data_IF_811953932555
#
_entry.id   IF_811953932555
#
_cell.length_a   1.000
_cell.length_b   1.000
_cell.length_c   1.000
_cell.angle_alpha   90.00
_cell.angle_beta   90.00
_cell.angle_gamma   90.00
#
_symmetry.space_group_name_H-M   'P 1'
#
loop_
_entity.id
_entity.type
_entity.pdbx_description
1 polymer ?
#
# COMPACT_ATOMS: atom_id res chain seq x y z
N UNK A 1 19.43 -2.17 -15.31
CA UNK A 1 17.61 -2.48 -16.34
C UNK A 1 17.18 -1.46 -15.45
N UNK A 2 16.18 -1.08 -16.55
CA UNK A 2 14.97 0.06 -15.80
C UNK A 2 13.83 -0.86 -15.24
N UNK A 3 13.21 -0.77 -14.20
CA UNK A 3 12.19 -1.51 -13.80
C UNK A 3 11.21 -0.90 -14.36
N UNK A 4 10.70 -1.45 -15.62
CA UNK A 4 9.27 -0.25 -16.01
C UNK A 4 8.01 -0.72 -14.95
N UNK A 5 7.57 0.29 -14.49
CA UNK A 5 6.44 0.15 -13.87
C UNK A 5 4.81 0.80 -14.40
N UNK A 6 3.77 0.88 -13.65
CA UNK A 6 3.12 1.47 -13.94
C UNK A 6 2.94 3.32 -13.25
N UNK A 7 3.51 2.87 -12.22
CA UNK A 7 3.75 4.04 -11.51
C UNK A 7 5.49 3.76 -11.21
N UNK A 8 6.21 4.31 -10.74
CA UNK A 8 7.52 4.49 -10.18
C UNK A 8 8.23 5.83 -9.71
N UNK A 9 9.10 5.61 -8.97
CA UNK A 9 10.28 6.45 -8.11
C UNK A 9 11.80 6.35 -8.61
N UNK A 10 12.74 6.52 -8.02
CA UNK A 10 13.95 6.12 -8.04
C UNK A 10 14.03 4.46 -7.02
N UNK A 11 13.37 4.27 -5.90
CA UNK A 11 13.31 3.49 -4.93
C UNK A 11 11.91 1.94 -5.54
N UNK A 12 10.96 2.22 -5.81
CA UNK A 12 9.94 1.31 -6.34
C UNK A 12 9.40 1.33 -7.70
N UNK A 13 8.79 0.57 -8.21
CA UNK A 13 8.33 0.39 -9.17
C UNK A 13 7.18 -0.37 -8.96
N UNK A 14 5.69 0.36 -9.41
CA UNK A 14 4.18 -0.27 -8.97
C UNK A 14 4.19 -0.92 -10.34
N UNK A 15 3.79 -2.29 -10.53
CA UNK A 15 3.27 -2.88 -11.56
C UNK A 15 1.60 -3.85 -11.37
N UNK A 16 1.32 -3.77 -12.20
CA UNK A 16 0.04 -5.42 -12.09
C UNK A 16 0.38 -6.52 -11.53
N UNK A 17 -0.21 -6.78 -10.88
CA UNK A 17 -0.01 -8.37 -10.57
C UNK A 17 0.03 -9.41 -11.49
N UNK A 18 0.65 -10.42 -11.57
CA UNK A 18 0.56 -11.35 -12.85
C UNK A 18 -0.22 -12.67 -11.90
N UNK A 19 -0.70 -14.23 -12.74
CA UNK A 19 -0.90 -15.10 -11.99
C UNK A 19 0.72 -15.77 -11.33
N UNK A 20 1.95 -15.42 -12.41
CA UNK A 20 3.09 -16.07 -11.90
C UNK A 20 3.59 -15.38 -10.41
N UNK A 21 2.66 -14.58 -10.11
CA UNK A 21 3.51 -13.58 -8.24
C UNK A 21 2.50 -14.80 -7.21
N UNK A 22 1.73 -15.35 -7.25
CA UNK A 22 0.34 -16.34 -6.85
C UNK A 22 1.08 -17.06 -5.61
N UNK A 23 2.61 -17.87 -6.10
CA UNK A 23 3.03 -18.49 -5.29
C UNK A 23 3.95 -17.54 -4.32
N UNK A 24 4.41 -16.36 -4.66
CA UNK A 24 5.30 -15.52 -3.94
C UNK A 24 4.42 -14.94 -2.75
N UNK A 25 3.26 -14.46 -3.29
CA UNK A 25 1.99 -14.17 -2.02
C UNK A 25 1.37 -15.13 -1.25
N UNK A 26 1.02 -16.27 -1.83
CA UNK A 26 1.13 -17.22 -0.77
C UNK A 26 2.24 -17.42 0.63
N UNK A 27 3.35 -17.74 -0.19
CA UNK A 27 4.33 -17.43 1.12
C UNK A 27 4.88 -16.26 1.90
N UNK A 28 4.58 -15.13 1.52
CA UNK A 28 4.20 -13.80 2.55
C UNK A 28 3.13 -14.34 3.49
N UNK A 29 1.68 -14.39 2.82
CA UNK A 29 0.80 -14.68 3.58
C UNK A 29 0.07 -15.62 4.49
N UNK A 30 1.05 -16.84 4.43
CA UNK A 30 1.26 -18.01 5.41
C UNK A 30 2.81 -17.98 5.86
N UNK A 31 3.73 -17.16 5.75
CA UNK A 31 4.95 -16.74 7.09
C UNK A 31 3.86 -16.21 7.87
N UNK A 32 4.07 -16.80 9.54
CA UNK A 32 3.92 -15.84 10.50
C UNK A 32 4.25 -14.50 11.02
N UNK A 33 5.36 -14.27 10.61
CA UNK A 33 6.47 -13.26 10.98
C UNK A 33 5.34 -11.70 10.44
N UNK A 34 4.86 -12.56 9.07
CA UNK A 34 4.11 -11.41 7.78
C UNK A 34 2.48 -11.55 8.58
N UNK A 35 1.80 -12.72 8.90
CA UNK A 35 0.74 -12.69 8.65
C UNK A 35 0.70 -12.49 10.55
N UNK A 36 1.24 -12.19 11.15
CA UNK A 36 1.44 -11.15 12.68
C UNK A 36 0.49 -9.94 12.63
N UNK A 37 0.74 -9.00 11.12
CA UNK A 37 0.33 -8.24 11.24
C UNK A 37 -1.00 -7.91 10.19
N UNK A 38 -1.18 -9.15 9.32
CA UNK A 38 -2.17 -9.10 8.79
C UNK A 38 -3.63 -9.44 9.21
N UNK A 39 -4.67 -8.71 8.95
CA UNK A 39 -6.32 -9.12 9.13
C UNK A 39 -6.84 -10.25 8.62
N UNK A 40 -5.84 -11.59 8.25
CA UNK A 40 -6.53 -12.86 7.75
C UNK A 40 -5.66 -13.74 8.42
N UNK A 41 -6.16 -14.68 8.32
CA UNK A 41 -5.96 -16.21 8.95
C UNK A 41 -4.74 -17.14 8.29
N UNK A 42 -4.59 -16.72 7.28
CA UNK A 42 -3.37 -17.54 6.40
C UNK A 42 -4.11 -18.36 5.71
N UNK A 43 -3.02 -19.83 5.74
CA UNK A 43 -3.56 -20.88 5.04
C UNK A 43 -3.97 -20.88 3.38
N UNK A 44 -3.49 -19.97 2.82
CA UNK A 44 -4.10 -19.49 1.53
C UNK A 44 -2.98 -20.60 0.52
N UNK A 45 -3.42 -21.19 -0.10
CA UNK A 45 -2.66 -21.56 -1.35
C UNK A 45 -2.35 -21.18 -2.32
N UNK A 46 -1.26 -21.26 -3.30
CA UNK A 46 -1.03 -20.81 -4.64
C UNK A 46 -2.46 -20.18 -5.18
N UNK A 47 -3.11 -21.18 -5.74
CA UNK A 47 -4.35 -21.29 -6.64
C UNK A 47 -5.72 -20.26 -5.70
N UNK A 48 -5.64 -20.21 -4.49
CA UNK A 48 -6.11 -19.12 -3.91
C UNK A 48 -5.66 -17.87 -4.07
N UNK A 49 -4.31 -17.48 -4.40
CA UNK A 49 -3.95 -16.17 -4.48
C UNK A 49 -3.72 -15.90 -6.10
N UNK A 50 -4.09 -17.06 -6.94
CA UNK A 50 -4.34 -16.67 -8.51
C UNK A 50 -5.90 -16.42 -8.53
N UNK A 51 -7.07 -16.50 -7.74
CA UNK A 51 -8.20 -16.31 -7.93
C UNK A 51 -8.55 -14.83 -7.29
N UNK A 52 -7.51 -14.75 -6.29
CA UNK A 52 -7.65 -13.19 -5.38
C UNK A 52 -6.52 -12.22 -6.77
N UNK A 53 -5.68 -11.95 -7.62
CA UNK A 53 -5.48 -11.26 -8.06
C UNK A 53 -6.34 -11.28 -9.13
N UNK A 54 -6.97 -12.40 -10.24
CA UNK A 54 -8.31 -12.17 -10.64
C UNK A 54 -9.20 -11.08 -10.60
N UNK A 55 -9.77 -11.51 -9.47
CA UNK A 55 -10.35 -10.73 -8.63
C UNK A 55 -10.21 -9.83 -8.37
N UNK A 56 -9.02 -8.91 -8.25
CA UNK A 56 -8.72 -7.53 -7.49
C UNK A 56 -8.82 -6.47 -9.42
N UNK A 57 -7.78 -7.77 -9.86
CA UNK A 57 -7.78 -7.07 -11.44
C UNK A 57 -9.23 -6.86 -11.93
N UNK A 58 -10.14 -7.51 -11.66
CA UNK A 58 -11.77 -7.81 -12.33
C UNK A 58 -12.83 -6.33 -11.66
N UNK A 59 -11.85 -6.26 -10.60
CA UNK A 59 -13.11 -5.32 -9.39
C UNK A 59 -13.39 -3.58 -9.93
N UNK A 60 -13.90 -3.48 -10.15
CA UNK A 60 -14.91 -1.80 -10.45
C UNK A 60 -13.87 -0.60 -9.36
N UNK A 61 -13.71 -1.53 -7.95
CA UNK A 61 -13.30 -1.09 -6.68
C UNK A 61 -12.38 -1.18 -5.61
N UNK A 62 -11.42 -1.78 -6.18
CA UNK A 62 -10.39 -2.21 -6.14
C UNK A 62 -9.10 -2.05 -7.26
N UNK A 63 -7.79 -1.56 -6.68
CA UNK A 63 -6.74 -1.51 -7.37
C UNK A 63 -5.44 -1.66 -6.31
N UNK A 64 -5.16 -2.97 -6.86
CA UNK A 64 -4.19 -3.44 -6.47
C UNK A 64 -2.72 -3.65 -7.37
N UNK A 65 -1.61 -3.27 -6.76
CA UNK A 65 -0.20 -3.60 -7.53
C UNK A 65 0.96 -3.88 -6.58
N UNK A 66 1.55 -4.89 -7.59
CA UNK A 66 2.75 -5.40 -7.11
C UNK A 66 3.66 -4.74 -6.65
N UNK A 67 4.37 -4.16 -5.81
CA UNK A 67 5.71 -3.22 -5.27
C UNK A 67 6.97 -4.32 -5.61
N UNK A 68 7.59 -3.71 -6.56
CA UNK A 68 8.82 -3.71 -7.27
C UNK A 68 9.94 -3.11 -6.31
N UNK A 69 11.31 -3.86 -6.19
CA UNK A 69 12.58 -3.43 -5.41
C UNK A 69 13.46 -2.50 -6.96
N UNK A 70 13.42 -1.24 -7.04
CA UNK A 70 13.71 -1.29 -8.09
C UNK A 70 15.43 -0.87 -8.31
N UNK A 71 15.86 -1.69 -6.96
CA UNK A 71 17.57 -1.91 -7.32
C UNK A 71 18.11 -3.33 -7.64
N UNK A 72 16.98 -4.43 -8.04
CA UNK A 72 17.56 -5.44 -8.16
C UNK A 72 15.99 -6.56 -9.24
N UNK A 73 14.78 -5.56 -9.32
CA UNK A 73 13.46 -6.26 -9.78
C UNK A 73 12.91 -7.24 -9.37
N UNK A 74 13.20 -7.41 -8.10
CA UNK A 74 12.24 -8.20 -7.12
C UNK A 74 11.02 -7.47 -6.89
N UNK A 75 10.07 -8.86 -6.82
CA UNK A 75 8.65 -8.20 -6.71
C UNK A 75 9.09 -8.42 -4.85
N UNK A 76 8.55 -7.63 -3.82
CA UNK A 76 8.77 -7.36 -2.42
C UNK A 76 7.20 -7.08 -1.66
N UNK A 77 6.05 -6.70 -2.39
CA UNK A 77 5.10 -6.78 -1.83
C UNK A 77 3.71 -6.01 -2.28
N UNK A 78 2.78 -5.65 -1.57
CA UNK A 78 1.57 -5.51 -2.38
C UNK A 78 1.20 -3.84 -1.83
N UNK A 79 0.67 -3.10 -2.76
CA UNK A 79 -0.13 -1.61 -2.04
C UNK A 79 -1.53 -1.86 -2.86
N UNK A 80 -2.69 -1.01 -2.46
CA UNK A 80 -3.63 -0.85 -2.78
C UNK A 80 -4.55 -0.21 -2.44
N UNK A 81 -5.74 0.30 -3.04
CA UNK A 81 -6.87 0.92 -3.00
C UNK A 81 -8.08 0.09 -2.82
N UNK A 82 -8.80 -0.24 -1.60
CA UNK A 82 -10.13 -0.99 -1.55
C UNK A 82 -11.19 -0.55 -1.42
N UNK A 83 -12.25 -1.00 -1.96
CA UNK A 83 -13.71 -0.67 -1.74
C UNK A 83 -14.23 1.00 -1.93
N UNK A 84 -13.23 1.21 -3.26
CA UNK A 84 -12.89 2.90 -3.86
C UNK A 84 -15.08 2.98 -3.30
N UNK A 85 -14.86 4.12 -3.03
CA UNK A 85 -16.01 4.66 -2.77
C UNK A 85 -16.34 6.40 -3.66
N UNK A 86 -16.79 6.39 -5.44
CA UNK A 86 -16.67 7.42 -5.57
C UNK A 86 -17.67 8.31 -5.21
N UNK A 87 -18.52 7.85 -4.45
CA UNK A 87 -19.89 9.07 -4.14
C UNK A 87 -19.39 10.00 -3.06
N UNK A 88 -18.55 9.70 -2.23
CA UNK A 88 -18.01 10.16 -1.35
C UNK A 88 -16.40 9.85 -1.25
N UNK A 89 -15.75 9.79 -2.50
CA UNK A 89 -14.40 10.14 -2.98
C UNK A 89 -13.31 9.44 -1.83
N UNK A 90 -13.66 8.56 -1.89
CA UNK A 90 -12.68 7.50 -0.26
C UNK A 90 -12.54 6.13 -0.70
N UNK A 91 -11.35 5.56 -0.26
CA UNK A 91 -10.62 4.71 -0.16
C UNK A 91 -10.16 3.83 0.96
N UNK A 92 -10.27 2.31 1.07
CA UNK A 92 -9.04 2.21 2.06
C UNK A 92 -8.08 1.67 1.89
N UNK A 93 -6.93 2.44 2.51
CA UNK A 93 -5.31 1.82 1.98
C UNK A 93 -4.85 0.44 2.83
N UNK A 94 -4.52 -0.38 1.67
CA UNK A 94 -4.03 -1.45 1.93
C UNK A 94 -2.40 -1.13 1.71
N UNK A 95 -1.25 -2.05 2.10
CA UNK A 95 -0.06 -1.77 1.63
C UNK A 95 0.76 -3.84 2.76
N UNK A 96 1.44 -4.03 2.24
CA UNK A 96 2.29 -5.37 2.44
C UNK A 96 3.63 -5.40 1.81
N UNK A 97 4.51 -5.57 2.76
CA UNK A 97 6.07 -5.88 2.44
C UNK A 97 5.92 -6.93 2.89
N UNK A 98 6.31 -8.05 2.18
CA UNK A 98 5.79 -9.58 2.16
C UNK A 98 7.53 -9.97 2.04
N UNK A 99 8.63 -9.31 1.72
CA UNK A 99 9.80 -9.86 1.74
C UNK A 99 10.73 -8.88 3.13
N UNK A 100 10.99 -10.07 3.81
CA UNK A 100 11.20 -9.50 5.62
C UNK A 100 12.68 -8.76 5.58
N UNK A 101 13.27 -9.48 4.39
CA UNK A 101 14.58 -9.13 3.96
C UNK A 101 15.08 -7.20 3.73
N UNK A 102 13.70 -6.65 3.42
CA UNK A 102 12.96 -5.73 2.49
C UNK A 102 12.10 -4.65 3.77
N UNK A 103 12.40 -5.14 4.63
CA UNK A 103 11.94 -4.38 6.34
C UNK A 103 12.42 -3.00 6.45
N UNK A 104 11.69 -1.86 7.46
CA UNK A 104 12.58 -0.60 7.34
C UNK A 104 13.47 -0.38 6.96
N UNK A 105 13.58 -0.69 5.74
CA UNK A 105 14.28 0.00 4.07
C UNK A 105 13.64 1.03 3.68
N UNK A 106 12.51 1.59 4.24
CA UNK A 106 11.47 2.58 3.33
C UNK A 106 10.83 2.23 1.94
N UNK A 107 10.55 1.10 1.66
CA UNK A 107 10.04 0.84 0.28
C UNK A 107 8.90 0.46 0.46
N UNK A 108 8.06 0.53 1.72
CA UNK A 108 6.64 0.57 2.07
C UNK A 108 6.34 1.79 2.11
N UNK A 109 6.79 3.32 2.35
CA UNK A 109 6.93 4.55 2.23
C UNK A 109 6.80 5.06 1.07
N UNK A 110 7.83 4.60 0.26
CA UNK A 110 7.80 4.87 -1.34
C UNK A 110 6.77 4.29 -2.15
N UNK A 111 6.24 3.29 -2.07
CA UNK A 111 5.14 2.66 -2.78
C UNK A 111 4.08 3.25 -2.08
N UNK A 112 3.88 3.26 -0.69
CA UNK A 112 2.61 4.43 -0.44
C UNK A 112 2.28 5.85 -0.84
N UNK A 113 3.35 6.32 -1.59
CA UNK A 113 3.52 7.94 -1.85
C UNK A 113 2.98 7.81 -3.06
N UNK A 114 3.60 7.07 -3.96
CA UNK A 114 3.02 6.17 -5.35
C UNK A 114 1.47 6.29 -5.35
N UNK A 115 1.29 5.47 -4.52
CA UNK A 115 -0.44 4.79 -4.38
C UNK A 115 -1.36 6.13 -3.75
N UNK A 116 -0.64 6.50 -2.77
CA UNK A 116 -1.76 8.15 -2.45
C UNK A 116 -1.08 8.99 -3.61
N UNK A 117 -0.60 9.38 -4.15
CA UNK A 117 -0.77 10.30 -5.26
C UNK A 117 -1.40 10.00 -6.78
N UNK A 118 -1.57 8.76 -6.99
CA UNK A 118 -2.30 8.32 -7.81
C UNK A 118 -4.05 8.00 -7.35
N UNK A 119 -4.02 8.17 -6.09
CA UNK A 119 -5.21 8.10 -5.54
C UNK A 119 -6.11 9.77 -5.58
N UNK A 120 -5.25 10.53 -5.15
CA UNK A 120 -5.77 11.76 -5.19
C UNK A 120 -5.72 12.83 -6.14
N UNK A 121 -4.69 12.27 -7.08
CA UNK A 121 -4.18 13.33 -8.32
C UNK A 121 -4.56 12.23 -9.41
N UNK A 122 -5.01 11.70 -9.51
CA UNK A 122 -5.60 10.65 -11.10
C UNK A 122 -7.19 10.28 -10.52
N UNK A 123 -7.17 9.57 -9.62
CA UNK A 123 -8.64 9.18 -9.24
C UNK A 123 -9.33 10.21 -8.82
N UNK A 124 -8.66 11.22 -8.48
CA UNK A 124 -9.76 12.63 -8.18
C UNK A 124 -10.37 11.81 -6.83
N UNK A 125 -9.45 10.90 -5.76
CA UNK A 125 -10.43 11.15 -4.91
C UNK A 125 -9.92 11.84 -3.13
N UNK A 126 -10.83 12.09 -2.41
CA UNK A 126 -10.71 13.28 -1.58
C UNK A 126 -10.14 12.87 -0.36
N UNK A 127 -9.77 11.64 0.30
CA UNK A 127 -9.49 11.12 1.37
C UNK A 127 -8.97 9.41 0.96
N UNK A 128 -8.15 8.84 2.05
CA UNK A 128 -7.77 7.46 2.02
C UNK A 128 -8.23 7.24 3.61
N UNK A 129 -8.25 5.78 3.73
CA UNK A 129 -8.55 5.39 5.73
C UNK A 129 -7.89 4.22 5.50
N UNK A 130 -7.28 4.01 6.76
CA UNK A 130 -6.72 2.69 7.11
C UNK A 130 -7.03 2.02 8.26
N UNK A 131 -6.69 1.06 8.44
CA UNK A 131 -6.58 0.49 10.17
C UNK A 131 -5.23 -0.27 10.37
N UNK A 132 -4.60 -0.13 11.43
CA UNK A 132 -3.27 -0.97 12.08
C UNK A 132 -3.09 -1.11 13.48
N UNK A 133 -3.10 -2.37 13.95
CA UNK A 133 -3.09 -3.27 15.14
C UNK A 133 -1.81 -2.02 16.05
N UNK A 134 -2.05 -1.51 16.82
CA UNK A 134 -1.04 -1.05 17.83
C UNK A 134 -0.12 -1.26 17.99
N UNK A 135 0.15 -2.61 17.77
CA UNK A 135 1.73 -3.36 18.22
C UNK A 135 2.34 -3.48 17.04
N UNK A 136 1.92 -3.33 15.61
CA UNK A 136 2.48 -2.23 14.80
C UNK A 136 3.56 -1.34 14.39
N UNK A 137 4.31 -0.55 14.99
CA UNK A 137 5.01 0.71 15.34
C UNK A 137 5.57 1.14 14.10
N UNK A 138 6.05 -0.07 13.08
CA UNK A 138 6.61 0.02 11.98
C UNK A 138 5.52 0.29 10.52
N UNK A 139 4.56 -0.10 10.50
CA UNK A 139 3.14 0.24 9.68
C UNK A 139 2.83 1.81 10.19
N UNK A 140 2.52 2.23 11.78
CA UNK A 140 2.26 3.59 12.19
C UNK A 140 3.12 4.44 11.72
N UNK A 141 4.34 4.35 11.72
CA UNK A 141 5.27 5.15 11.50
C UNK A 141 5.94 5.13 10.15
N UNK A 142 5.01 4.37 8.88
CA UNK A 142 5.09 4.78 8.03
C UNK A 142 4.10 5.72 7.17
N UNK A 143 3.16 4.79 7.99
CA UNK A 143 2.06 5.84 7.67
C UNK A 143 1.65 7.14 8.25
N UNK A 144 2.16 8.04 9.42
CA UNK A 144 2.70 8.88 9.37
C UNK A 144 3.60 9.87 8.52
N UNK A 145 4.56 8.74 8.42
CA UNK A 145 5.53 9.68 7.14
C UNK A 145 5.19 10.03 5.73
N UNK A 146 3.83 8.92 5.78
CA UNK A 146 3.06 9.37 4.55
C UNK A 146 1.82 10.91 4.26
N UNK A 147 1.82 10.86 5.92
CA UNK A 147 0.52 11.77 6.14
C UNK A 147 -0.60 11.64 6.90
N UNK A 148 -0.67 10.49 6.97
CA UNK A 148 -1.91 9.66 7.85
C UNK A 148 -1.69 10.09 9.13
N UNK A 149 -2.92 10.91 9.71
CA UNK A 149 -3.29 11.04 11.29
C UNK A 149 -3.90 10.22 12.01
N UNK A 150 -3.90 9.85 13.29
CA UNK A 150 -4.74 8.98 14.07
C UNK A 150 -5.80 9.63 14.54
N UNK A 151 -7.10 8.72 14.00
CA UNK A 151 -8.56 9.42 14.03
C UNK A 151 -9.17 8.78 15.54
N UNK A 152 -8.72 7.51 15.79
CA UNK A 152 -9.35 7.41 16.80
C UNK A 152 -8.48 5.98 16.96
N UNK A 153 -8.84 5.42 17.99
CA UNK A 153 -8.56 4.29 18.81
C UNK A 153 -9.85 3.20 19.15
N UNK A 154 -9.96 1.92 18.25
CA UNK A 154 -10.69 0.97 18.67
C UNK A 154 -10.22 0.00 20.00
N UNK A 155 -11.17 -0.16 20.52
CA UNK A 155 -10.51 -1.38 21.87
C UNK A 155 -10.73 -2.21 21.86
N UNK A 156 -9.39 -3.18 21.73
CA UNK A 156 -9.55 -4.61 21.70
C UNK A 156 -10.16 -4.92 21.07
N UNK A 157 -9.81 -4.60 19.58
CA UNK A 157 -10.35 -4.67 18.29
C UNK A 157 -9.38 -6.22 17.35
N UNK A 158 -8.15 -6.34 17.60
CA UNK A 158 -7.81 -7.49 17.00
C UNK A 158 -7.39 -8.34 18.59
N UNK A 159 -7.31 -9.66 17.68
CA UNK A 159 -7.14 -11.14 18.73
C UNK A 159 -5.82 -11.73 18.04
N UNK A 160 -4.68 -11.45 18.42
CA UNK A 160 -3.81 -11.97 18.17
C UNK A 160 -2.63 -12.32 19.30
N UNK A 161 -1.66 -14.06 19.30
CA UNK A 161 -1.16 -14.65 19.87
C UNK A 161 -1.72 -14.21 21.30
N UNK A 162 -3.20 -14.99 21.67
CA UNK A 162 -3.34 -15.12 22.59
C UNK A 162 -4.33 -14.37 23.20
N UNK A 163 -4.17 -12.95 23.04
CA UNK A 163 -4.24 -11.43 23.34
C UNK A 163 -5.22 -10.36 22.44
N UNK A 164 -6.18 -9.49 23.29
CA UNK A 164 -6.76 -8.74 22.44
C UNK A 164 -6.30 -7.28 22.29
N UNK A 165 -5.75 -6.62 21.11
CA UNK A 165 -5.21 -5.38 21.03
C UNK A 165 -5.77 -4.19 20.53
N UNK A 166 -5.70 -3.56 20.95
CA UNK A 166 -6.33 -1.99 20.10
C UNK A 166 -5.84 -1.66 18.53
N UNK A 167 -6.61 -1.52 17.82
CA UNK A 167 -6.50 -0.91 16.80
C UNK A 167 -6.50 0.76 16.65
N UNK A 168 -5.48 0.82 15.50
CA UNK A 168 -6.13 2.33 15.04
C UNK A 168 -6.53 2.96 13.88
N UNK A 169 -7.20 3.66 13.88
CA UNK A 169 -8.02 4.16 12.76
C UNK A 169 -7.23 5.13 11.91
N UNK A 170 -6.71 5.52 11.20
CA UNK A 170 -6.04 6.45 10.72
C UNK A 170 -6.46 7.03 9.32
N UNK A 171 -6.26 8.59 9.14
CA UNK A 171 -6.84 8.97 7.93
C UNK A 171 -6.28 9.86 7.13
N UNK A 172 -6.14 9.81 6.02
CA UNK A 172 -5.09 10.88 4.93
C UNK A 172 -5.94 11.99 3.90
N UNK A 173 -6.06 12.94 3.64
CA UNK A 173 -6.67 13.79 3.03
C UNK A 173 -5.78 14.42 2.19
N UNK A 174 -6.26 14.54 0.66
CA UNK A 174 -5.59 14.83 -0.40
C UNK A 174 -5.23 16.13 -0.03
N UNK A 175 -5.55 17.26 0.13
CA UNK A 175 -4.91 18.55 0.79
C UNK A 175 -3.62 18.50 1.84
N UNK A 176 -3.45 17.37 2.84
CA UNK A 176 -2.61 17.29 3.72
C UNK A 176 -1.37 16.67 2.64
N UNK A 177 -1.76 15.50 2.42
CA UNK A 177 -0.99 14.69 1.47
C UNK A 177 0.05 15.83 0.17
N UNK A 178 -0.84 16.51 -0.78
CA UNK A 178 -0.27 17.31 -1.15
C UNK A 178 0.56 18.49 -0.96
N UNK A 179 0.14 18.92 0.05
CA UNK A 179 1.09 20.34 0.97
C UNK A 179 2.22 19.81 1.82
N UNK A 180 2.34 18.19 2.17
CA UNK A 180 3.44 17.69 2.51
C UNK A 180 4.30 16.83 1.61
N UNK A 181 3.99 16.55 0.55
CA UNK A 181 4.52 16.17 -0.12
C UNK A 181 4.61 16.93 -1.89
N UNK A 182 4.56 18.22 -1.48
CA UNK A 182 4.96 19.26 -2.62
C UNK A 182 6.37 19.04 -3.45
N UNK A 183 7.13 19.21 -2.45
CA UNK A 183 8.64 18.73 -2.89
C UNK A 183 9.01 17.90 -4.37
N UNK A 184 8.23 16.44 -3.05
CA UNK A 184 8.61 14.81 -4.02
C UNK A 184 8.09 15.07 -5.45
N UNK A 185 6.57 15.74 -5.59
CA UNK A 185 5.79 15.99 -6.97
C UNK A 185 6.28 16.56 -7.70
N UNK A 186 6.82 17.47 -7.03
CA UNK A 186 7.45 19.17 -8.59
C UNK A 186 8.91 17.53 -9.15
N UNK A 187 10.00 16.47 -7.75
CA UNK A 187 10.94 15.89 -8.61
C UNK A 187 10.27 14.81 -9.48
N UNK A 188 8.83 14.49 -9.06
CA UNK A 188 8.47 13.37 -10.38
C UNK A 188 7.75 14.20 -11.37
N UNK A 189 7.23 15.48 -11.40
CA UNK A 189 6.97 15.92 -12.89
C UNK A 189 8.32 15.94 -13.63
N UNK A 190 9.72 16.50 -13.05
CA UNK A 190 10.40 16.62 -13.87
C UNK A 190 10.89 15.49 -14.36
N UNK A 191 11.22 14.45 -14.11
CA UNK A 191 11.18 13.26 -14.39
C UNK A 191 10.53 12.73 -15.09
N UNK A 192 9.16 12.40 -15.68
CA UNK A 192 8.50 12.71 -16.33
C UNK A 192 8.20 13.70 -17.46
N UNK A 193 8.97 14.86 -17.41
CA UNK A 193 8.56 15.99 -18.36
C UNK A 193 7.68 16.71 -18.25
N UNK A 194 7.14 16.39 -17.38
CA UNK A 194 5.31 16.86 -17.23
C UNK A 194 5.83 18.67 -16.36
N UNK A 195 6.94 18.88 -16.34
CA UNK A 195 7.28 20.68 -15.49
C UNK A 195 5.83 21.38 -15.84
N UNK A 196 5.34 21.18 -16.67
CA UNK A 196 4.49 22.47 -17.64
C UNK A 196 2.82 21.71 -16.90
N UNK A 197 2.49 21.04 -16.88
CA UNK A 197 1.05 20.35 -16.70
C UNK A 197 1.07 20.62 -15.39
N UNK A 198 1.56 20.79 -14.00
CA UNK A 198 1.29 20.69 -12.83
C UNK A 198 1.36 22.16 -12.30
N UNK A 199 0.17 23.33 -13.04
CA UNK A 199 0.58 24.77 -12.22
C UNK A 199 -1.06 24.60 -12.28
#
# INVERSE_FOLDING_TARGET
MEVKGFLHDERVALRPLEDDDAGRLAGWVNDQAVLLYLGIPGRLTSDEEVQWIKSMRDSPRDVVLGIVDSSDGRLVGTVGLHMINRTDSNAMYGILIGEKDRWSQGLGTAAGRLMSDYAFNTLNLHRLHLTVAAFNPRGVKSYERLGFQLEGTLKEACFKQGSYHDVFAMGLLARDFNEANAGWRTSQARRYGLENSIL
#
